data_IF_983848170701
#
_entry.id   IF_983848170701
#
_cell.length_a   1.000
_cell.length_b   1.000
_cell.length_c   1.000
_cell.angle_alpha   90.00
_cell.angle_beta   90.00
_cell.angle_gamma   90.00
#
_symmetry.space_group_name_H-M   'P 1'
#
loop_
_entity.id
_entity.type
_entity.pdbx_description
1 polymer ?
#
# COMPACT_ATOMS: atom_id res chain seq x y z
N UNK A 1 67.02 -34.73 24.07
CA UNK A 1 67.02 -34.88 22.45
C UNK A 1 65.20 -34.44 21.87
N UNK A 2 65.62 -33.59 20.69
CA UNK A 2 64.57 -33.46 20.00
C UNK A 2 65.30 -32.55 19.03
N UNK A 3 65.03 -33.57 17.71
CA UNK A 3 65.46 -33.54 16.35
C UNK A 3 64.31 -32.54 15.73
N UNK A 4 64.07 -31.62 15.36
CA UNK A 4 63.08 -30.83 14.05
C UNK A 4 63.80 -31.14 12.89
N UNK A 5 63.71 -32.10 12.27
CA UNK A 5 64.25 -31.91 10.89
C UNK A 5 63.21 -31.19 9.61
N UNK A 6 63.50 -30.15 9.14
CA UNK A 6 62.76 -29.41 8.40
C UNK A 6 63.11 -30.35 7.34
N UNK A 7 61.54 -31.07 6.82
CA UNK A 7 61.28 -31.58 5.63
C UNK A 7 60.98 -30.33 4.46
N UNK A 8 61.23 -29.84 3.59
CA UNK A 8 60.63 -29.43 2.68
C UNK A 8 59.62 -29.67 1.59
N UNK A 9 58.83 -28.57 1.73
CA UNK A 9 57.26 -28.87 1.06
C UNK A 9 57.56 -29.83 -0.73
N UNK A 10 57.76 -30.99 -1.08
CA UNK A 10 57.08 -31.02 -1.99
C UNK A 10 55.79 -30.17 -3.59
N UNK A 11 56.65 -29.74 -4.59
CA UNK A 11 55.59 -29.31 -5.55
C UNK A 11 54.09 -30.22 -5.58
N UNK A 12 53.18 -29.48 -5.65
CA UNK A 12 51.82 -30.21 -5.92
C UNK A 12 52.13 -30.77 -7.34
N UNK A 13 51.63 -32.48 -7.77
CA UNK A 13 51.79 -33.05 -9.08
C UNK A 13 50.61 -32.47 -10.16
N UNK A 14 50.91 -32.34 -10.76
CA UNK A 14 49.80 -31.59 -11.97
C UNK A 14 48.26 -32.42 -12.67
N UNK A 15 47.15 -32.02 -12.48
CA UNK A 15 45.99 -32.64 -12.08
C UNK A 15 45.81 -33.49 -13.69
N UNK A 16 45.01 -34.69 -13.60
CA UNK A 16 45.14 -35.27 -14.84
C UNK A 16 44.28 -34.38 -15.78
N UNK A 17 44.62 -33.94 -17.33
CA UNK A 17 44.10 -33.13 -17.97
C UNK A 17 42.32 -34.19 -18.70
N UNK A 18 41.11 -33.32 -18.56
CA UNK A 18 40.34 -34.36 -18.58
C UNK A 18 40.33 -34.70 -20.37
N UNK A 19 39.84 -36.13 -20.72
CA UNK A 19 39.71 -36.33 -22.12
C UNK A 19 38.20 -36.11 -22.65
N UNK A 20 38.96 -35.32 -24.13
CA UNK A 20 37.39 -34.97 -24.66
C UNK A 20 36.65 -35.85 -24.37
N UNK A 21 35.24 -35.78 -23.94
CA UNK A 21 33.67 -36.38 -23.83
C UNK A 21 33.10 -35.88 -25.35
N UNK A 22 32.90 -37.57 -26.12
CA UNK A 22 31.90 -37.56 -27.45
C UNK A 22 30.18 -37.08 -26.76
N UNK A 23 29.71 -36.20 -27.45
CA UNK A 23 28.51 -35.60 -27.07
C UNK A 23 27.93 -36.96 -27.13
N UNK A 24 27.81 -37.83 -28.60
CA UNK A 24 26.95 -39.18 -28.33
C UNK A 24 27.03 -40.11 -27.54
N UNK A 25 28.29 -40.12 -26.64
CA UNK A 25 28.81 -41.08 -25.64
C UNK A 25 27.71 -40.60 -24.39
N UNK A 26 27.22 -39.90 -24.11
CA UNK A 26 26.46 -39.02 -23.31
C UNK A 26 24.95 -39.90 -22.81
N UNK A 27 24.34 -40.06 -24.22
CA UNK A 27 23.29 -40.40 -24.09
C UNK A 27 23.20 -42.16 -24.12
N UNK A 28 24.18 -42.71 -24.62
CA UNK A 28 23.65 -43.84 -25.30
C UNK A 28 24.80 -45.30 -24.07
N UNK A 29 25.68 -44.74 -22.62
CA UNK A 29 26.31 -45.24 -21.60
C UNK A 29 24.84 -45.32 -20.68
N UNK A 30 24.31 -46.90 -20.23
CA UNK A 30 23.89 -47.49 -19.19
C UNK A 30 24.47 -46.39 -18.19
N UNK A 31 23.61 -45.34 -17.87
CA UNK A 31 23.56 -45.19 -16.43
C UNK A 31 23.54 -45.90 -15.20
N UNK A 32 24.85 -46.58 -14.59
CA UNK A 32 24.37 -47.16 -12.96
C UNK A 32 23.69 -46.40 -12.35
N UNK A 33 22.95 -47.45 -11.64
CA UNK A 33 22.25 -46.50 -10.53
C UNK A 33 22.87 -45.74 -9.75
N UNK A 34 22.26 -44.37 -9.44
CA UNK A 34 23.24 -43.88 -8.85
C UNK A 34 22.36 -43.45 -7.54
N UNK A 35 22.56 -44.41 -6.17
CA UNK A 35 22.37 -43.33 -5.18
C UNK A 35 22.73 -42.47 -4.94
N UNK A 36 22.04 -41.24 -4.73
CA UNK A 36 22.53 -39.53 -4.28
C UNK A 36 21.89 -39.96 -3.05
N UNK A 37 22.38 -40.14 -1.63
CA UNK A 37 22.26 -39.36 -0.36
C UNK A 37 22.10 -37.84 -0.23
N UNK A 38 21.17 -37.15 0.09
CA UNK A 38 21.23 -35.76 0.53
C UNK A 38 20.88 -35.21 1.37
N UNK A 39 21.37 -34.83 2.31
CA UNK A 39 21.03 -34.12 3.76
C UNK A 39 19.83 -32.97 3.36
N UNK A 40 18.62 -33.07 4.31
CA UNK A 40 18.18 -32.39 4.22
C UNK A 40 18.09 -31.43 5.79
N UNK A 41 18.06 -30.22 5.00
CA UNK A 41 17.69 -29.25 6.50
C UNK A 41 16.54 -28.43 6.23
N UNK A 42 15.10 -28.58 6.36
CA UNK A 42 14.21 -27.57 6.23
C UNK A 42 14.19 -26.57 7.26
N UNK A 43 14.55 -26.95 8.10
CA UNK A 43 15.07 -25.10 9.12
C UNK A 43 16.52 -24.95 9.37
N UNK A 44 16.67 -24.33 10.14
CA UNK A 44 18.20 -23.35 10.99
C UNK A 44 17.74 -23.71 12.49
N UNK A 45 16.83 -25.06 12.75
CA UNK A 45 16.36 -26.05 13.70
C UNK A 45 16.14 -27.13 14.09
N UNK A 46 16.09 -28.02 12.97
CA UNK A 46 16.11 -29.54 12.35
C UNK A 46 17.32 -29.84 12.29
N UNK A 47 16.97 -31.43 12.97
CA UNK A 47 18.14 -31.77 12.61
C UNK A 47 18.44 -33.01 11.65
N UNK A 48 19.05 -32.66 10.66
CA UNK A 48 19.90 -33.05 9.46
C UNK A 48 19.48 -34.42 9.23
N UNK A 49 18.16 -35.18 8.69
CA UNK A 49 17.98 -36.14 7.87
C UNK A 49 18.58 -36.62 6.58
N UNK A 50 18.95 -37.72 6.39
CA UNK A 50 19.68 -38.42 5.37
C UNK A 50 18.22 -38.81 4.58
N UNK A 51 18.06 -38.34 3.20
CA UNK A 51 16.79 -38.46 2.45
C UNK A 51 17.79 -39.50 1.07
N UNK A 52 17.77 -41.18 0.97
CA UNK A 52 18.01 -41.08 -0.14
C UNK A 52 17.10 -41.46 -1.47
N UNK A 53 17.71 -40.33 -2.51
CA UNK A 53 16.95 -40.75 -4.12
C UNK A 53 17.29 -41.24 -4.69
N UNK A 54 16.49 -42.47 -5.27
CA UNK A 54 16.52 -43.36 -6.31
C UNK A 54 16.34 -42.60 -7.94
N UNK A 55 17.19 -42.28 -8.54
CA UNK A 55 16.82 -42.05 -9.75
C UNK A 55 16.78 -42.96 -10.50
N UNK A 56 15.37 -42.58 -11.67
CA UNK A 56 15.52 -43.77 -11.90
C UNK A 56 15.94 -43.37 -13.54
N UNK A 57 16.51 -43.71 -14.09
CA UNK A 57 16.93 -42.99 -15.54
C UNK A 57 15.87 -43.80 -16.63
N UNK A 58 15.54 -42.26 -17.21
CA UNK A 58 14.68 -42.53 -18.33
C UNK A 58 15.00 -43.06 -19.09
N UNK A 59 14.21 -43.87 -19.79
CA UNK A 59 14.77 -44.57 -21.04
C UNK A 59 14.77 -43.21 -22.56
N UNK A 60 15.72 -43.28 -23.08
CA UNK A 60 15.29 -42.63 -24.30
C UNK A 60 14.44 -42.31 -25.12
N UNK A 61 14.19 -43.80 -25.28
CA UNK A 61 12.81 -44.22 -26.01
C UNK A 61 11.90 -43.41 -25.54
N UNK A 62 11.37 -43.25 -24.53
CA UNK A 62 9.93 -42.72 -24.17
C UNK A 62 10.23 -40.92 -24.39
N UNK A 63 11.56 -40.37 -24.51
CA UNK A 63 11.98 -38.86 -24.69
C UNK A 63 12.03 -38.83 -25.75
N UNK A 64 12.55 -39.28 -26.58
CA UNK A 64 11.64 -39.65 -28.46
C UNK A 64 10.36 -39.45 -28.68
N UNK A 65 9.82 -40.60 -27.92
CA UNK A 65 7.75 -40.22 -27.89
C UNK A 65 7.56 -39.27 -27.53
N UNK A 66 7.41 -38.56 -26.42
CA UNK A 66 7.40 -37.36 -25.67
C UNK A 66 7.90 -35.97 -26.67
N UNK A 67 8.84 -36.21 -27.23
CA UNK A 67 9.01 -34.92 -28.41
C UNK A 67 8.38 -35.16 -29.41
N UNK A 68 8.08 -36.17 -30.56
CA UNK A 68 7.61 -36.38 -31.30
C UNK A 68 6.21 -36.27 -31.13
N UNK A 69 5.82 -36.08 -29.61
CA UNK A 69 4.03 -35.55 -29.34
C UNK A 69 3.71 -34.13 -29.25
N UNK A 70 4.62 -33.57 -28.62
CA UNK A 70 5.05 -32.43 -28.80
C UNK A 70 5.18 -31.37 -29.58
N UNK A 71 5.81 -31.94 -30.73
CA UNK A 71 6.04 -31.70 -31.97
C UNK A 71 4.19 -31.59 -32.92
N UNK A 72 3.71 -33.28 -32.71
CA UNK A 72 2.33 -33.31 -33.35
C UNK A 72 1.26 -31.93 -32.42
N UNK A 73 1.51 -32.07 -31.39
CA UNK A 73 0.44 -31.27 -30.42
C UNK A 73 0.90 -29.39 -31.05
N UNK A 74 2.24 -29.35 -31.22
CA UNK A 74 2.25 -27.80 -31.90
C UNK A 74 2.01 -27.49 -33.19
N UNK A 75 2.02 -28.55 -34.37
CA UNK A 75 1.33 -28.49 -35.48
C UNK A 75 -0.31 -28.28 -35.34
N UNK A 76 -0.84 -29.01 -34.56
CA UNK A 76 -2.17 -29.10 -34.22
C UNK A 76 -2.80 -27.14 -33.42
N UNK A 77 -1.62 -26.56 -32.73
CA UNK A 77 -1.57 -25.46 -32.19
C UNK A 77 -1.98 -24.52 -33.30
N UNK A 78 -0.57 -24.48 -34.49
CA UNK A 78 -0.41 -24.06 -35.30
C UNK A 78 -1.69 -23.71 -36.16
N UNK A 79 -2.29 -24.38 -36.20
CA UNK A 79 -3.59 -24.81 -37.86
C UNK A 79 -4.89 -24.43 -36.28
N UNK A 80 -4.87 -24.24 -35.39
CA UNK A 80 -6.08 -23.50 -34.47
C UNK A 80 -6.02 -21.83 -34.68
N UNK A 81 -7.29 -21.18 -35.34
CA UNK A 81 -7.23 -19.44 -35.53
C UNK A 81 -6.50 -19.17 -34.28
N UNK A 82 -6.06 -18.24 -34.10
CA UNK A 82 -5.37 -17.38 -33.34
C UNK A 82 -6.44 -16.46 -32.77
N UNK A 83 -7.15 -16.89 -31.21
CA UNK A 83 -8.24 -16.16 -30.65
C UNK A 83 -6.97 -14.93 -30.55
N UNK A 84 -8.03 -14.33 -31.38
CA UNK A 84 -7.50 -12.44 -30.86
C UNK A 84 -8.29 -12.03 -29.70
N UNK A 85 -8.01 -10.71 -29.29
CA UNK A 85 -8.84 -10.06 -27.65
C UNK A 85 -10.17 -9.43 -28.68
N UNK A 86 -10.60 -9.19 -30.15
CA UNK A 86 -11.42 -9.12 -30.67
C UNK A 86 -12.93 -10.13 -30.96
N UNK A 87 -12.22 -11.21 -30.52
CA UNK A 87 -13.01 -12.59 -30.65
C UNK A 87 -13.82 -12.87 -29.04
N UNK A 88 -13.41 -12.05 -28.11
CA UNK A 88 -13.85 -11.93 -26.79
C UNK A 88 -14.38 -11.27 -26.80
N UNK A 89 -15.85 -11.02 -27.08
CA UNK A 89 -17.08 -10.23 -27.37
C UNK A 89 -16.94 -8.93 -26.30
N UNK A 90 -15.85 -8.04 -26.24
CA UNK A 90 -16.05 -7.27 -24.82
C UNK A 90 -16.55 -6.18 -26.34
N UNK A 91 -18.30 -6.40 -25.80
CA UNK A 91 -19.24 -5.30 -26.32
C UNK A 91 -19.20 -4.05 -26.03
N UNK A 92 -18.86 -3.36 -27.35
CA UNK A 92 -18.33 -1.86 -27.20
C UNK A 92 -20.04 -1.21 -26.78
N UNK A 93 -19.80 -0.86 -25.47
CA UNK A 93 -20.86 -0.38 -24.88
C UNK A 93 -21.54 0.96 -25.73
N UNK A 94 -22.89 0.77 -26.09
CA UNK A 94 -23.77 1.02 -27.36
C UNK A 94 -23.24 2.98 -27.08
N UNK A 95 -23.17 3.45 -27.97
CA UNK A 95 -23.04 4.96 -27.60
C UNK A 95 -24.59 5.70 -27.03
N UNK A 96 -25.25 4.78 -27.34
CA UNK A 96 -26.48 5.13 -26.90
C UNK A 96 -26.70 5.00 -25.19
N UNK A 97 -25.90 3.81 -24.60
CA UNK A 97 -25.82 3.21 -22.97
C UNK A 97 -24.83 4.65 -22.68
N UNK A 98 -24.16 5.36 -23.45
CA UNK A 98 -23.24 6.16 -23.07
C UNK A 98 -23.85 7.13 -22.36
N UNK A 99 -25.05 7.58 -23.83
CA UNK A 99 -25.57 9.35 -23.84
C UNK A 99 -26.62 8.65 -22.83
N UNK A 100 -27.09 7.79 -22.49
CA UNK A 100 -28.55 7.97 -21.34
C UNK A 100 -27.76 7.61 -19.78
N UNK A 101 -26.59 7.30 -19.72
CA UNK A 101 -25.46 7.22 -18.87
C UNK A 101 -25.10 8.63 -18.10
N UNK A 102 -24.38 9.52 -19.15
CA UNK A 102 -24.13 10.52 -19.38
C UNK A 102 -25.65 11.50 -18.69
N UNK A 103 -27.27 11.26 -19.46
CA UNK A 103 -28.20 12.45 -18.98
C UNK A 103 -28.41 11.92 -17.72
N UNK A 104 -28.38 10.70 -17.11
CA UNK A 104 -28.46 10.09 -15.71
C UNK A 104 -27.55 10.87 -14.66
N UNK A 105 -26.70 11.14 -15.06
CA UNK A 105 -25.70 11.14 -14.56
C UNK A 105 -25.59 12.73 -13.84
N UNK A 106 -25.97 13.53 -15.05
CA UNK A 106 -26.14 14.87 -15.07
C UNK A 106 -27.75 15.39 -14.49
N UNK A 107 -28.69 14.58 -14.29
CA UNK A 107 -29.80 15.21 -13.98
C UNK A 107 -29.70 14.49 -12.48
N UNK A 108 -28.74 13.45 -11.84
CA UNK A 108 -28.36 13.15 -10.18
C UNK A 108 -27.70 14.07 -9.71
N UNK A 109 -26.66 14.91 -10.58
CA UNK A 109 -25.82 15.81 -10.55
C UNK A 109 -26.25 17.24 -9.78
N UNK A 110 -27.41 17.50 -10.50
CA UNK A 110 -28.54 18.63 -10.39
C UNK A 110 -29.04 19.31 -8.98
N UNK A 111 -29.73 17.53 -8.61
CA UNK A 111 -30.31 17.68 -7.73
C UNK A 111 -28.91 17.23 -6.42
N UNK A 112 -28.15 16.38 -6.42
CA UNK A 112 -27.32 16.42 -5.45
C UNK A 112 -26.59 17.72 -5.11
N UNK A 113 -26.28 18.77 -5.97
CA UNK A 113 -25.78 19.64 -5.86
C UNK A 113 -26.76 21.28 -5.09
N UNK A 114 -28.06 21.11 -5.78
CA UNK A 114 -29.25 22.05 -4.89
C UNK A 114 -29.07 21.15 -3.40
N UNK A 115 -29.11 19.95 -3.37
CA UNK A 115 -29.43 19.53 -1.83
C UNK A 115 -27.97 20.41 -1.00
N UNK A 116 -26.67 20.04 -1.65
CA UNK A 116 -25.48 20.60 -1.17
C UNK A 116 -25.58 21.78 -0.62
N UNK A 117 -25.69 22.84 -1.92
CA UNK A 117 -26.06 24.34 -1.79
C UNK A 117 -26.98 24.96 -0.82
N UNK A 118 -28.51 24.06 -0.62
CA UNK A 118 -29.05 24.22 0.16
C UNK A 118 -28.92 23.70 1.72
N UNK A 119 -28.02 22.87 2.10
CA UNK A 119 -27.70 22.40 3.10
C UNK A 119 -26.01 22.71 3.87
N UNK A 120 -25.04 23.59 2.73
CA UNK A 120 -24.72 24.45 3.21
C UNK A 120 -24.50 26.23 3.26
N UNK A 121 -25.85 26.09 2.90
CA UNK A 121 -26.15 27.72 3.09
C UNK A 121 -25.88 27.90 4.55
N UNK A 122 -25.27 27.97 5.16
CA UNK A 122 -25.34 28.63 6.33
C UNK A 122 -25.79 30.03 6.63
N UNK A 123 -27.01 30.34 7.34
CA UNK A 123 -28.07 31.81 7.47
C UNK A 123 -26.81 32.39 7.94
N UNK A 124 -25.96 32.96 7.27
CA UNK A 124 -24.64 34.17 7.68
C UNK A 124 -26.05 35.60 7.63
N UNK A 125 -27.25 35.64 6.91
CA UNK A 125 -27.69 36.42 7.09
C UNK A 125 -28.23 36.83 8.55
N UNK A 126 -27.98 36.41 9.40
CA UNK A 126 -28.38 36.75 10.55
C UNK A 126 -26.86 37.29 11.40
N UNK A 127 -26.26 37.41 11.03
CA UNK A 127 -25.02 38.52 10.93
C UNK A 127 -25.44 39.69 10.32
N UNK A 128 -26.90 40.13 9.57
CA UNK A 128 -27.13 41.39 8.73
C UNK A 128 -26.89 42.79 9.96
N UNK A 129 -25.66 43.01 9.93
CA UNK A 129 -26.19 44.95 9.66
C UNK A 129 -25.95 45.96 11.26
N UNK A 130 -26.88 45.28 12.11
CA UNK A 130 -26.91 45.53 13.26
C UNK A 130 -25.91 45.24 14.28
N UNK A 131 -25.16 46.70 14.44
CA UNK A 131 -23.83 46.45 15.48
C UNK A 131 -22.16 46.37 14.59
N UNK A 132 -22.28 45.72 13.41
CA UNK A 132 -20.93 45.76 12.36
C UNK A 132 -20.20 47.40 12.54
N UNK A 133 -21.21 48.05 11.85
CA UNK A 133 -20.61 49.26 11.76
C UNK A 133 -20.35 50.32 13.12
N UNK A 134 -21.28 50.35 14.09
CA UNK A 134 -21.31 50.40 15.74
C UNK A 134 -19.84 50.01 16.01
N UNK A 135 -19.42 48.78 15.79
CA UNK A 135 -18.17 47.95 16.40
C UNK A 135 -17.19 48.74 15.41
N UNK A 136 -17.02 48.95 14.05
CA UNK A 136 -16.03 49.38 13.59
C UNK A 136 -15.96 50.33 13.77
N UNK A 137 -16.40 51.23 14.21
CA UNK A 137 -16.66 52.75 14.41
C UNK A 137 -16.05 52.75 16.08
N UNK A 138 -16.36 51.70 16.79
CA UNK A 138 -15.84 51.55 18.02
C UNK A 138 -14.08 51.51 18.05
N UNK A 139 -14.03 50.54 17.26
CA UNK A 139 -12.22 50.00 16.73
C UNK A 139 -11.88 50.93 16.15
N UNK A 140 -12.49 51.91 15.53
CA UNK A 140 -11.73 52.74 14.93
C UNK A 140 -11.31 53.98 16.11
N UNK A 141 -12.61 54.81 16.92
CA UNK A 141 -12.82 55.16 18.05
C UNK A 141 -11.53 54.90 18.91
N UNK A 142 -11.01 53.46 19.36
CA UNK A 142 -10.01 53.29 20.00
C UNK A 142 -8.98 53.20 19.30
N UNK A 143 -8.33 53.18 18.40
CA UNK A 143 -7.37 53.23 17.60
C UNK A 143 -6.70 54.64 17.49
N UNK A 144 -7.81 55.65 17.58
CA UNK A 144 -6.90 56.75 17.79
C UNK A 144 -7.07 57.29 19.06
N UNK A 145 -7.57 56.55 19.92
CA UNK A 145 -7.48 56.76 21.34
C UNK A 145 -6.14 56.28 21.71
N UNK A 146 -5.78 55.38 21.29
CA UNK A 146 -4.53 54.83 21.68
C UNK A 146 -3.74 55.16 21.08
N UNK A 147 -3.45 55.90 19.58
CA UNK A 147 -2.55 56.96 19.14
C UNK A 147 -2.17 58.31 19.55
N UNK A 148 -3.47 58.63 19.85
CA UNK A 148 -3.57 59.55 20.88
C UNK A 148 -3.03 59.63 22.33
N UNK A 149 -2.90 58.54 22.90
CA UNK A 149 -2.59 58.22 24.09
C UNK A 149 -1.09 57.97 23.91
N UNK A 150 -0.52 57.46 22.52
CA UNK A 150 1.00 57.34 22.48
C UNK A 150 2.11 58.42 22.34
N UNK A 151 1.22 59.33 20.84
CA UNK A 151 1.39 60.29 21.01
C UNK A 151 1.72 61.25 22.13
N UNK A 152 0.73 61.12 23.18
CA UNK A 152 0.80 62.31 24.14
C UNK A 152 1.55 61.68 25.79
N UNK A 153 2.27 60.05 25.92
CA UNK A 153 2.70 59.30 26.00
C UNK A 153 4.03 59.81 25.77
N UNK A 154 4.95 60.56 27.00
CA UNK A 154 6.50 60.62 26.97
C UNK A 154 6.83 59.78 27.53
N UNK A 155 7.76 58.78 26.20
CA UNK A 155 8.56 57.31 26.64
C UNK A 155 9.94 57.99 27.38
N UNK A 156 9.69 58.28 28.99
CA UNK A 156 10.86 58.20 29.88
C UNK A 156 12.15 56.86 29.22
N UNK A 157 12.51 56.79 27.98
CA UNK A 157 13.72 55.75 27.66
C UNK A 157 14.75 55.83 28.72
N UNK A 158 14.99 55.04 29.42
CA UNK A 158 16.27 55.09 30.29
C UNK A 158 17.11 53.83 29.68
N UNK A 159 18.27 54.56 28.93
CA UNK A 159 18.99 53.41 28.80
C UNK A 159 19.96 52.63 29.53
N UNK A 160 19.54 51.17 29.58
CA UNK A 160 19.93 49.73 30.51
C UNK A 160 21.47 50.00 30.03
N UNK A 161 22.17 50.09 30.70
CA UNK A 161 23.63 49.74 30.73
C UNK A 161 23.57 48.28 30.01
N UNK A 162 24.66 48.28 29.36
CA UNK A 162 25.36 46.94 28.54
C UNK A 162 25.40 45.85 30.25
N UNK A 163 25.82 46.48 31.14
CA UNK A 163 26.31 45.62 32.41
C UNK A 163 24.40 44.99 32.96
N UNK A 164 23.48 45.57 33.22
CA UNK A 164 22.27 45.41 33.46
C UNK A 164 22.01 44.94 32.88
N UNK A 165 21.70 44.68 30.65
CA UNK A 165 21.47 44.12 30.15
C UNK A 165 21.92 41.70 30.59
N UNK A 166 23.49 42.56 30.78
CA UNK A 166 24.53 41.18 30.58
C UNK A 166 24.22 40.39 32.44
N UNK A 167 23.26 41.17 33.27
CA UNK A 167 22.99 40.63 34.46
C UNK A 167 21.62 39.80 34.07
N UNK A 168 20.92 40.21 33.62
CA UNK A 168 19.35 40.09 33.29
C UNK A 168 19.71 38.71 32.61
N UNK A 169 20.31 38.88 31.39
CA UNK A 169 20.72 37.38 30.36
C UNK A 169 21.17 36.38 31.52
N UNK A 170 21.81 36.47 32.31
CA UNK A 170 22.46 35.18 33.19
C UNK A 170 20.80 35.25 34.01
N UNK A 171 20.08 36.55 34.69
CA UNK A 171 19.12 35.43 35.62
C UNK A 171 18.23 34.74 34.58
N UNK A 172 17.96 35.05 33.40
CA UNK A 172 17.10 34.41 32.84
C UNK A 172 17.53 32.60 32.95
N UNK A 173 16.10 31.92 33.06
CA UNK A 173 16.07 30.49 33.81
C UNK A 173 16.51 30.00 31.95
N UNK A 174 17.08 29.25 32.29
CA UNK A 174 17.49 28.20 30.88
C UNK A 174 16.29 27.41 30.61
N UNK A 175 15.91 27.79 29.05
CA UNK A 175 15.13 27.29 28.56
C UNK A 175 14.64 25.55 29.38
N UNK A 176 13.39 25.36 29.99
CA UNK A 176 13.37 23.80 30.36
C UNK A 176 13.70 23.05 29.21
N UNK A 177 14.22 21.55 29.68
CA UNK A 177 14.21 20.88 28.30
C UNK A 177 13.00 20.47 28.45
N UNK A 178 12.50 19.80 27.02
CA UNK A 178 11.14 18.76 26.72
C UNK A 178 11.09 17.92 27.69
N UNK A 179 11.72 17.10 28.54
CA UNK A 179 12.09 16.11 29.87
C UNK A 179 11.28 16.78 30.94
N UNK A 180 11.42 18.42 31.03
CA UNK A 180 11.42 18.85 32.42
C UNK A 180 9.70 19.83 31.95
N UNK A 181 9.25 19.55 31.26
CA UNK A 181 7.36 19.59 30.83
C UNK A 181 6.63 18.67 30.76
N UNK A 182 5.86 18.24 31.81
CA UNK A 182 5.28 17.57 32.40
C UNK A 182 3.73 16.94 31.55
N UNK A 183 3.52 18.61 30.69
CA UNK A 183 2.91 18.45 29.56
C UNK A 183 3.27 17.92 28.31
N UNK A 184 4.82 17.70 28.14
CA UNK A 184 4.68 17.03 27.11
C UNK A 184 4.93 15.56 26.85
N UNK A 185 3.65 15.24 25.99
CA UNK A 185 4.01 13.87 25.98
C UNK A 185 4.28 13.67 24.52
N UNK A 186 5.42 12.64 24.33
CA UNK A 186 6.29 12.11 23.25
C UNK A 186 5.49 11.27 22.33
N UNK A 187 5.34 11.72 21.19
CA UNK A 187 3.92 11.04 19.84
C UNK A 187 4.85 9.63 19.54
N UNK A 188 6.47 9.33 20.18
CA UNK A 188 6.87 7.96 20.32
C UNK A 188 6.10 7.34 21.56
N UNK A 189 5.65 7.91 22.55
CA UNK A 189 5.50 6.74 23.43
C UNK A 189 3.76 6.87 23.50
N UNK A 190 2.88 7.12 22.54
CA UNK A 190 1.72 7.03 22.42
C UNK A 190 1.40 5.83 21.88
N UNK A 191 0.92 4.48 22.34
CA UNK A 191 1.27 3.23 22.34
C UNK A 191 0.49 2.96 20.67
N UNK A 192 0.84 2.30 19.92
CA UNK A 192 0.63 1.84 18.62
C UNK A 192 -0.99 0.88 18.61
N UNK A 193 -1.36 0.84 19.56
CA UNK A 193 -2.67 0.50 19.95
C UNK A 193 -3.12 1.58 20.41
N UNK A 194 -4.82 2.06 20.19
CA UNK A 194 -5.33 3.06 21.08
C UNK A 194 -5.79 1.87 22.01
N UNK A 195 -5.99 3.11 23.17
CA UNK A 195 -6.96 2.47 24.44
C UNK A 195 -8.00 2.09 24.13
N UNK A 196 -8.93 1.50 24.20
CA UNK A 196 -10.49 0.86 23.92
C UNK A 196 -11.07 2.27 24.70
N UNK A 197 -10.41 2.29 25.92
CA UNK A 197 -11.68 3.33 26.41
C UNK A 197 -11.61 4.73 26.30
N UNK A 198 -10.44 5.18 25.44
CA UNK A 198 -10.19 6.54 24.83
C UNK A 198 -11.00 6.01 23.40
N UNK A 199 -11.30 4.96 22.88
CA UNK A 199 -11.88 5.41 21.57
C UNK A 199 -13.37 5.27 21.96
N UNK A 200 -14.20 4.54 22.88
CA UNK A 200 -15.11 4.71 23.28
C UNK A 200 -15.71 6.00 23.76
N UNK A 201 -15.13 6.98 24.20
CA UNK A 201 -14.71 8.41 24.38
C UNK A 201 -14.93 9.39 23.32
N UNK A 202 -14.62 8.74 22.04
CA UNK A 202 -15.21 9.16 20.79
C UNK A 202 -16.22 9.21 20.74
N UNK A 203 -17.27 8.42 20.86
CA UNK A 203 -18.38 8.00 20.69
C UNK A 203 -18.77 7.47 19.16
N UNK A 204 -19.37 6.14 18.66
CA UNK A 204 -19.54 5.79 17.67
C UNK A 204 -20.44 6.24 17.02
N UNK A 205 -20.64 6.49 15.83
CA UNK A 205 -21.85 7.21 14.89
C UNK A 205 -21.81 5.66 14.31
N UNK A 206 -23.32 6.30 14.25
CA UNK A 206 -24.13 4.70 13.38
C UNK A 206 -24.73 5.56 12.24
N UNK A 207 -24.01 4.68 11.26
CA UNK A 207 -24.18 5.37 9.34
C UNK A 207 -25.67 4.43 9.23
N UNK A 208 -25.99 3.40 10.13
CA UNK A 208 -27.25 2.34 9.37
C UNK A 208 -28.64 3.17 9.05
N UNK A 209 -28.26 4.74 9.25
CA UNK A 209 -29.43 5.64 8.64
C UNK A 209 -29.20 6.18 7.56
N UNK A 210 -27.98 6.01 6.41
CA UNK A 210 -27.35 6.84 5.58
C UNK A 210 -27.88 6.81 4.57
N UNK A 211 -27.90 7.56 3.65
CA UNK A 211 -29.16 7.27 2.68
C UNK A 211 -28.42 6.15 1.67
N UNK A 212 -26.71 6.24 1.60
CA UNK A 212 -26.08 5.27 1.15
C UNK A 212 -25.39 4.48 1.25
N UNK A 213 -26.09 3.95 2.86
CA UNK A 213 -25.73 2.47 3.45
C UNK A 213 -26.08 1.48 2.69
N UNK A 214 -25.22 0.74 1.40
CA UNK A 214 -24.91 -0.19 1.12
C UNK A 214 -25.68 -1.28 2.44
N UNK A 215 -26.74 -1.76 2.66
CA UNK A 215 -26.96 -2.91 3.27
C UNK A 215 -26.49 -4.35 3.42
N UNK A 216 -26.35 -5.00 3.87
CA UNK A 216 -25.44 -6.13 4.17
C UNK A 216 -26.37 -7.23 3.52
N UNK A 217 -25.92 -7.50 2.27
CA UNK A 217 -25.81 -8.63 0.76
C UNK A 217 -26.17 -9.97 1.41
N UNK A 218 -27.11 -10.44 1.75
CA UNK A 218 -27.76 -11.59 2.10
C UNK A 218 -27.83 -13.04 1.30
N UNK A 219 -27.44 -14.38 1.74
CA UNK A 219 -27.30 -15.29 -0.16
C UNK A 219 -28.60 -15.19 -0.43
N UNK A 220 -29.72 -14.86 -0.01
CA UNK A 220 -31.56 -14.93 -0.45
C UNK A 220 -31.64 -13.79 -1.41
N UNK A 221 -30.94 -12.69 -1.40
CA UNK A 221 -31.00 -11.50 -1.97
C UNK A 221 -30.23 -11.20 -3.44
N UNK A 222 -28.46 -12.24 -3.00
CA UNK A 222 -27.60 -12.67 -3.80
C UNK A 222 -28.58 -13.46 -4.92
N UNK A 223 -29.24 -14.74 -4.44
CA UNK A 223 -29.54 -15.60 -5.53
C UNK A 223 -30.69 -14.87 -6.47
N UNK A 224 -31.28 -14.26 -5.63
CA UNK A 224 -32.97 -13.33 -6.70
C UNK A 224 -32.39 -12.68 -7.57
N UNK A 225 -30.97 -11.78 -7.03
CA UNK A 225 -30.33 -10.92 -8.46
C UNK A 225 -29.45 -11.35 -9.12
N UNK A 226 -28.84 -12.62 -9.19
CA UNK A 226 -28.64 -13.33 -10.08
C UNK A 226 -29.64 -14.03 -11.07
N UNK A 227 -30.59 -14.52 -10.37
CA UNK A 227 -31.71 -15.02 -10.87
C UNK A 227 -32.27 -13.87 -12.29
N UNK A 228 -32.40 -12.70 -11.62
CA UNK A 228 -33.08 -11.53 -12.55
C UNK A 228 -32.20 -11.17 -13.21
N UNK A 229 -30.54 -11.61 -13.02
CA UNK A 229 -29.51 -11.11 -14.59
C UNK A 229 -29.69 -12.13 -15.29
N UNK A 230 -29.69 -13.81 -14.90
CA UNK A 230 -30.05 -14.62 -15.98
C UNK A 230 -31.08 -14.48 -16.85
N UNK A 231 -32.24 -14.43 -16.09
CA UNK A 231 -33.55 -13.84 -16.87
C UNK A 231 -33.13 -12.96 -17.69
N UNK A 232 -32.43 -11.37 -17.60
CA UNK A 232 -32.42 -11.00 -18.43
C UNK A 232 -31.30 -10.62 -19.64
N UNK A 233 -29.71 -11.45 -19.10
CA UNK A 233 -28.67 -11.49 -19.68
C UNK A 233 -29.10 -13.08 -20.28
N UNK A 234 -28.81 -14.03 -19.71
CA UNK A 234 -28.41 -15.27 -20.14
C UNK A 234 -28.47 -15.59 -21.49
N UNK A 235 -29.77 -15.26 -22.39
CA UNK A 235 -30.17 -15.88 -23.79
C UNK A 235 -29.16 -14.95 -24.58
N UNK A 236 -28.27 -13.88 -24.39
CA UNK A 236 -27.45 -13.38 -24.91
C UNK A 236 -26.32 -14.30 -25.60
N UNK A 237 -26.32 -15.64 -25.08
CA UNK A 237 -25.67 -16.86 -25.73
C UNK A 237 -25.89 -17.54 -26.88
N UNK A 238 -27.31 -17.33 -27.25
CA UNK A 238 -27.91 -18.17 -28.41
C UNK A 238 -28.38 -17.35 -29.59
N UNK A 239 -27.93 -15.90 -29.90
CA UNK A 239 -28.04 -15.47 -31.14
C UNK A 239 -26.86 -15.37 -31.69
#
# INVERSE_FOLDING_TARGET
MGLFSKKKPAAPAAAPTPKPVDPDDIWNTPSPKRRQTVIVKESKYDDPMPENLEVESVDPEMIKSKMAQLEAELEEKKNQPIKTHADYGTSTVAAEEIIDAQTEYERLYEVEHEKYVKSHQEEISVAKEQGMAEKMEAMYAEHEAKVAEVENTDFEFSEVGQAEVDKKMIDLPYAKKPEDYPEYKDIAAVSAEPDQAELDKLGVIDHSEDPDNIGNVDEELLARKVEEFEAKYGDRKKA
#
